data_IF_687152867051
#
_entry.id   IF_687152867051
#
_cell.length_a   1.000
_cell.length_b   1.000
_cell.length_c   1.000
_cell.angle_alpha   90.00
_cell.angle_beta   90.00
_cell.angle_gamma   90.00
#
_symmetry.space_group_name_H-M   'P 1'
#
loop_
_entity.id
_entity.type
_entity.pdbx_description
1 polymer ?
#
# COMPACT_ATOMS: atom_id res chain seq x y z
N UNK A 1 4.35 -14.76 13.70
CA UNK A 1 4.75 -14.29 12.68
C UNK A 1 5.22 -12.71 12.54
N UNK A 2 6.09 -12.00 11.84
CA UNK A 2 6.81 -10.84 12.03
C UNK A 2 5.43 -9.38 11.35
N UNK A 3 4.39 -8.66 11.58
CA UNK A 3 3.69 -8.36 11.24
C UNK A 3 4.48 -6.66 10.94
N UNK A 4 4.38 -6.88 9.19
CA UNK A 4 4.78 -5.36 8.66
C UNK A 4 4.70 -3.99 9.36
N UNK A 5 5.62 -3.54 9.54
CA UNK A 5 6.01 -1.95 9.87
C UNK A 5 5.77 -2.07 11.52
N UNK A 6 5.39 -3.52 12.50
CA UNK A 6 5.36 -3.20 13.71
C UNK A 6 6.82 -3.55 14.47
N UNK A 7 7.05 -2.44 15.61
CA UNK A 7 8.24 -2.17 16.12
C UNK A 7 8.33 -3.00 17.51
N UNK A 8 9.78 -3.56 17.98
CA UNK A 8 10.12 -4.60 18.61
C UNK A 8 9.78 -3.62 20.06
N UNK A 9 9.45 -4.50 20.92
CA UNK A 9 9.16 -3.70 22.40
C UNK A 9 10.49 -2.81 22.98
N UNK A 10 11.45 -3.36 22.61
CA UNK A 10 12.75 -2.09 22.80
C UNK A 10 12.51 -0.45 22.47
N UNK A 11 12.19 -0.65 21.44
CA UNK A 11 11.93 0.63 20.40
C UNK A 11 10.98 1.21 20.52
N UNK A 12 9.45 0.22 21.24
CA UNK A 12 8.61 1.36 22.22
C UNK A 12 8.65 1.54 23.44
N UNK A 13 9.71 0.78 23.83
CA UNK A 13 10.07 1.62 24.87
C UNK A 13 11.07 2.78 25.52
N UNK A 14 11.80 3.27 24.41
CA UNK A 14 12.49 4.23 24.05
C UNK A 14 11.62 5.50 23.04
N UNK A 15 10.51 5.12 22.51
CA UNK A 15 9.58 5.83 22.12
C UNK A 15 9.55 5.74 20.70
N UNK A 16 9.69 4.80 20.10
CA UNK A 16 9.90 4.79 18.93
C UNK A 16 8.17 3.91 18.32
N UNK A 17 7.94 4.68 17.63
CA UNK A 17 5.96 4.92 17.23
C UNK A 17 5.93 3.83 16.18
N UNK A 18 5.87 2.61 16.07
CA UNK A 18 5.10 1.59 15.03
C UNK A 18 4.19 1.60 14.12
N UNK A 19 3.50 0.85 13.34
CA UNK A 19 2.25 0.90 12.69
C UNK A 19 1.83 0.29 13.88
N UNK A 20 0.37 0.73 13.72
CA UNK A 20 -0.87 0.03 15.11
C UNK A 20 -1.79 -0.61 14.33
N UNK A 21 -1.75 -0.97 12.92
CA UNK A 21 -2.99 -1.23 12.69
C UNK A 21 -3.40 -3.16 13.01
N UNK A 22 -4.70 -3.46 13.64
CA UNK A 22 -4.89 -4.67 13.79
C UNK A 22 -5.06 -4.60 15.84
N UNK A 23 -4.12 -3.17 16.58
CA UNK A 23 -4.37 -2.84 17.79
C UNK A 23 -5.56 -2.35 18.28
N UNK A 24 -6.40 -2.44 19.16
CA UNK A 24 -7.70 -1.72 19.53
C UNK A 24 -7.24 -0.49 19.89
N UNK A 25 -6.28 0.39 19.97
CA UNK A 25 -5.61 2.00 20.22
C UNK A 25 -5.83 2.61 18.74
N UNK A 26 -5.80 1.87 17.57
CA UNK A 26 -5.44 1.82 16.28
C UNK A 26 -6.70 3.16 15.99
N UNK A 27 -6.15 4.16 15.37
CA UNK A 27 -6.92 5.35 14.58
C UNK A 27 -6.11 5.62 13.47
N UNK A 28 -5.91 5.24 12.95
CA UNK A 28 -5.54 5.36 11.26
C UNK A 28 -4.54 4.36 10.22
N UNK A 29 -3.83 3.86 10.95
CA UNK A 29 -3.53 2.58 10.68
C UNK A 29 -3.95 1.79 9.66
N UNK A 30 -4.22 1.44 8.48
CA UNK A 30 -4.85 0.11 7.98
C UNK A 30 -3.69 -0.38 6.88
N UNK A 31 -3.86 -1.95 6.56
CA UNK A 31 -3.08 -2.16 6.37
C UNK A 31 -3.76 -3.58 5.38
N UNK A 32 -3.67 -3.32 4.18
CA UNK A 32 -4.30 -4.16 2.86
C UNK A 32 -2.96 -5.18 2.90
N UNK A 33 -3.54 -6.55 2.59
CA UNK A 33 -2.80 -7.24 2.16
C UNK A 33 -3.18 -7.96 1.10
N UNK A 34 -1.93 -8.31 0.23
CA UNK A 34 -1.70 -8.44 -0.87
C UNK A 34 -0.61 -8.30 -1.75
N UNK A 35 -1.11 -8.05 -2.73
CA UNK A 35 -0.04 -7.69 -4.34
C UNK A 35 0.15 -6.04 -4.29
N UNK A 36 0.88 -5.29 -4.70
CA UNK A 36 0.85 -3.73 -4.76
C UNK A 36 0.00 -3.21 -5.64
N UNK A 37 -0.14 -3.98 -6.94
CA UNK A 37 -1.01 -3.68 -8.35
C UNK A 37 -2.22 -4.09 -7.41
N UNK A 38 -2.56 -5.26 -6.63
CA UNK A 38 -4.14 -5.54 -6.73
C UNK A 38 -4.66 -4.55 -5.83
N UNK A 39 -4.05 -4.30 -4.73
CA UNK A 39 -3.67 -2.98 -3.85
C UNK A 39 -4.69 -1.73 -4.16
N UNK A 40 -3.45 -1.24 -5.42
CA UNK A 40 -3.78 0.31 -5.67
C UNK A 40 -4.50 -0.41 -6.94
N UNK A 41 -5.28 -1.23 -7.94
CA UNK A 41 -6.31 -1.25 -8.34
C UNK A 41 -7.74 -0.79 -7.47
N UNK A 42 -7.78 -2.02 -6.48
CA UNK A 42 -8.98 -1.52 -5.50
C UNK A 42 -9.07 -0.71 -5.27
N UNK A 43 -8.04 0.20 -5.09
CA UNK A 43 -8.28 1.97 -3.97
C UNK A 43 -8.36 2.34 -5.72
N UNK A 44 -8.11 2.60 -6.49
CA UNK A 44 -8.76 3.58 -7.69
C UNK A 44 -9.98 3.32 -8.16
N UNK A 45 -10.44 1.93 -8.23
CA UNK A 45 -11.86 1.81 -8.21
C UNK A 45 -12.73 2.30 -7.01
N UNK A 46 -12.25 2.47 -5.88
CA UNK A 46 -13.11 2.93 -4.85
C UNK A 46 -13.10 4.78 -4.74
N UNK A 47 -12.30 5.13 -5.67
CA UNK A 47 -11.93 6.20 -6.13
C UNK A 47 -12.38 6.89 -7.24
N UNK A 48 -13.07 6.00 -8.02
CA UNK A 48 -13.68 6.54 -9.50
C UNK A 48 -12.33 6.67 -10.70
N UNK A 49 -11.29 5.87 -10.23
CA UNK A 49 -10.27 6.38 -11.15
C UNK A 49 -9.84 4.77 -11.69
N UNK A 50 -10.33 4.06 -11.96
CA UNK A 50 -9.75 3.00 -12.69
C UNK A 50 -9.55 2.57 -13.99
N UNK A 51 -10.11 3.94 -14.36
CA UNK A 51 -9.90 3.82 -16.03
C UNK A 51 -8.91 4.74 -16.58
N UNK A 52 -8.70 5.82 -15.73
CA UNK A 52 -7.15 6.32 -15.99
C UNK A 52 -6.09 5.87 -15.33
N UNK A 53 -6.59 5.06 -14.51
CA UNK A 53 -5.22 4.08 -13.94
C UNK A 53 -4.90 3.08 -15.04
N UNK A 54 -5.96 2.39 -15.87
CA UNK A 54 -5.97 1.58 -16.77
C UNK A 54 -5.41 2.13 -18.02
N UNK A 55 -5.29 3.24 -18.50
CA UNK A 55 -5.13 4.31 -19.86
C UNK A 55 -3.50 4.26 -19.19
N UNK A 56 -2.79 4.99 -18.04
CA UNK A 56 -1.66 5.51 -17.98
C UNK A 56 -0.69 4.16 -18.13
N UNK A 57 -1.37 2.99 -17.37
CA UNK A 57 -0.34 1.59 -17.15
C UNK A 57 -0.54 1.41 -18.89
N UNK A 58 -1.64 1.08 -19.70
CA UNK A 58 -1.11 1.04 -21.44
C UNK A 58 0.05 2.05 -22.09
N UNK A 59 -0.41 3.18 -21.71
CA UNK A 59 0.72 3.90 -21.74
C UNK A 59 2.09 4.08 -21.93
N UNK A 60 2.13 3.74 -20.01
CA UNK A 60 3.64 3.35 -20.16
C UNK A 60 3.98 1.99 -20.51
N UNK A 61 3.24 1.18 -20.46
CA UNK A 61 3.68 0.01 -21.52
C UNK A 61 4.11 0.14 -23.06
N UNK A 62 3.28 0.67 -23.73
CA UNK A 62 3.38 0.99 -24.97
C UNK A 62 4.86 1.61 -25.26
N UNK A 63 4.97 3.04 -24.74
CA UNK A 63 6.30 3.73 -24.58
C UNK A 63 7.60 2.79 -24.54
N UNK A 64 7.31 1.72 -23.67
CA UNK A 64 8.34 0.44 -23.89
C UNK A 64 8.62 0.08 -24.45
N UNK A 65 7.49 -0.55 -24.96
CA UNK A 65 7.93 -1.12 -26.28
C UNK A 65 8.32 -0.42 -27.52
N UNK A 66 8.78 0.29 -27.89
CA UNK A 66 9.10 1.48 -29.47
C UNK A 66 10.13 2.08 -28.61
N UNK A 67 10.73 1.75 -27.13
CA UNK A 67 11.75 2.23 -26.89
C UNK A 67 13.30 1.25 -27.15
N UNK A 68 12.50 0.02 -27.14
CA UNK A 68 13.73 -1.20 -27.82
C UNK A 68 13.93 -1.93 -28.84
#
# INVERSE_FOLDING_TARGET
MEEVGRVGSYEQSIGIQGLCYGLKDNKRDVFWRGSCDDGVRRLAEMLDWEHDLDQLIQEGYYHKDVDV
#
